data_IF_520358512628
#
_entry.id   IF_520358512628
#
_cell.length_a   1.000
_cell.length_b   1.000
_cell.length_c   1.000
_cell.angle_alpha   90.00
_cell.angle_beta   90.00
_cell.angle_gamma   90.00
#
_symmetry.space_group_name_H-M   'P 1'
#
loop_
_entity.id
_entity.type
_entity.pdbx_description
1 polymer ?
#
# COMPACT_ATOMS: atom_id res chain seq x y z
N UNK A 1 9.19 -4.43 -20.97
CA UNK A 1 7.68 -4.66 -20.61
C UNK A 1 7.45 -4.96 -18.97
N UNK A 2 7.92 -5.77 -18.62
CA UNK A 2 7.79 -5.60 -16.60
C UNK A 2 8.40 -4.78 -16.20
N UNK A 3 10.15 -4.38 -16.19
CA UNK A 3 10.40 -3.40 -15.41
C UNK A 3 10.42 -1.81 -15.67
N UNK A 4 9.37 -1.67 -17.02
CA UNK A 4 8.85 -0.14 -17.29
C UNK A 4 7.73 -0.11 -16.37
N UNK A 5 6.76 -1.24 -16.36
CA UNK A 5 5.86 -1.12 -15.33
C UNK A 5 5.96 -1.22 -14.01
N UNK A 6 7.58 -1.82 -13.47
CA UNK A 6 7.49 -1.84 -12.19
C UNK A 6 8.50 -0.04 -11.50
N UNK A 7 9.04 0.40 -12.69
CA UNK A 7 9.62 1.73 -12.28
C UNK A 7 8.62 2.95 -12.28
N UNK A 8 7.77 2.70 -13.11
CA UNK A 8 6.24 3.43 -13.43
C UNK A 8 5.53 3.55 -11.88
N UNK A 9 5.73 1.89 -11.27
CA UNK A 9 4.70 2.01 -10.19
C UNK A 9 5.51 2.50 -9.21
N UNK A 10 7.35 2.04 -8.97
CA UNK A 10 7.74 2.57 -8.03
C UNK A 10 8.03 4.55 -8.17
N UNK A 11 7.63 4.85 -9.15
CA UNK A 11 8.14 6.21 -9.24
C UNK A 11 6.89 7.19 -8.59
N UNK A 12 5.69 6.14 -8.44
CA UNK A 12 4.53 6.77 -8.18
C UNK A 12 4.89 6.38 -6.48
N UNK A 13 5.19 5.33 -6.28
CA UNK A 13 4.94 4.70 -4.59
C UNK A 13 5.72 5.21 -4.33
N UNK A 14 7.00 6.19 -4.51
CA UNK A 14 8.49 6.11 -4.00
C UNK A 14 8.15 7.54 -3.16
N UNK A 15 7.00 7.90 -2.56
CA UNK A 15 6.69 8.73 -1.68
C UNK A 15 6.54 8.37 -0.61
N UNK A 16 7.14 8.81 0.74
CA UNK A 16 7.38 8.74 2.10
C UNK A 16 5.71 8.31 2.87
N UNK A 17 5.33 9.23 2.52
CA UNK A 17 3.58 8.53 3.09
C UNK A 17 3.12 7.58 2.07
N UNK A 18 2.98 7.68 0.97
CA UNK A 18 2.87 6.13 -0.05
C UNK A 18 3.48 4.81 0.58
N UNK A 19 4.70 5.14 0.90
CA UNK A 19 5.82 3.70 1.47
C UNK A 19 5.03 3.72 2.78
N UNK A 20 5.10 4.28 3.55
CA UNK A 20 4.44 4.31 4.93
C UNK A 20 3.20 3.46 4.83
N UNK A 21 1.98 4.29 4.17
CA UNK A 21 1.02 3.33 4.03
C UNK A 21 0.86 1.81 3.23
N UNK A 22 1.93 1.76 2.54
CA UNK A 22 2.42 0.52 2.07
C UNK A 22 2.77 -0.57 3.11
N UNK A 23 3.76 0.33 3.99
CA UNK A 23 4.41 -0.94 5.60
C UNK A 23 3.48 -1.23 6.09
N UNK A 24 2.29 -0.36 6.66
CA UNK A 24 1.08 -0.15 7.83
C UNK A 24 0.50 -1.26 6.85
N UNK A 25 0.23 -1.60 5.78
CA UNK A 25 -1.13 -2.50 4.62
C UNK A 25 -0.77 -3.62 5.02
N UNK A 26 1.07 -3.98 5.35
CA UNK A 26 2.12 -5.46 5.34
C UNK A 26 2.21 -5.88 6.18
N UNK A 27 1.95 -4.77 7.27
CA UNK A 27 2.20 -5.53 8.71
C UNK A 27 0.86 -6.21 9.31
N UNK A 28 -0.41 -5.23 9.01
CA UNK A 28 -1.93 -5.71 9.42
C UNK A 28 -2.48 -6.25 8.19
N UNK A 29 -3.50 -6.69 9.13
CA UNK A 29 -5.18 -7.82 8.12
C UNK A 29 -5.16 -6.63 7.35
N UNK A 30 -5.68 -5.68 7.72
CA UNK A 30 -6.26 -4.66 6.58
C UNK A 30 -6.72 -2.64 7.54
N UNK A 31 -6.79 -1.63 7.34
CA UNK A 31 -6.79 -0.84 7.96
C UNK A 31 -7.86 0.18 7.27
N UNK A 32 -8.81 1.26 7.52
CA UNK A 32 -9.55 2.00 7.28
C UNK A 32 -8.93 3.35 6.69
N UNK A 33 -8.82 4.42 5.74
CA UNK A 33 -8.73 6.01 5.42
C UNK A 33 -8.50 6.41 7.34
N UNK A 34 -9.63 6.35 7.99
CA UNK A 34 -9.14 6.65 9.24
C UNK A 34 -8.11 6.54 9.86
N UNK A 35 -7.75 4.96 10.34
CA UNK A 35 -6.28 4.50 10.68
C UNK A 35 -5.43 5.21 10.26
N UNK A 36 -5.44 4.84 9.22
CA UNK A 36 -4.16 5.76 7.96
C UNK A 36 -3.73 7.08 8.53
N UNK A 37 -4.80 7.89 8.71
CA UNK A 37 -4.97 9.74 8.70
C UNK A 37 -4.48 9.63 10.14
N UNK A 38 -4.53 8.88 10.90
CA UNK A 38 -3.80 8.99 12.69
C UNK A 38 -2.79 8.42 12.55
N UNK A 39 -2.29 7.38 12.06
CA UNK A 39 -0.78 6.66 11.93
C UNK A 39 0.01 7.77 11.07
N UNK A 40 -0.61 7.87 9.92
CA UNK A 40 0.66 9.42 9.60
C UNK A 40 0.58 10.79 9.85
N UNK A 41 -0.50 11.26 10.62
CA UNK A 41 -0.48 12.32 10.80
C UNK A 41 -1.10 13.26 10.08
N UNK A 42 -1.92 12.79 8.91
CA UNK A 42 -2.59 13.45 7.83
C UNK A 42 -4.16 13.54 8.30
N UNK A 43 -4.69 14.77 6.78
CA UNK A 43 -6.55 14.22 6.76
C UNK A 43 -6.46 13.57 5.63
N UNK A 44 -7.98 12.50 6.03
CA UNK A 44 -8.53 11.68 5.32
C UNK A 44 -8.60 12.00 4.13
N UNK A 45 -8.63 12.91 3.53
CA UNK A 45 -8.42 13.74 1.93
C UNK A 45 -7.38 13.02 1.58
N UNK A 46 -5.99 13.96 2.33
CA UNK A 46 -4.70 13.50 1.58
C UNK A 46 -4.37 12.18 1.53
N UNK A 47 -5.16 11.12 3.02
CA UNK A 47 -4.49 9.46 2.66
C UNK A 47 -5.85 8.77 1.57
N UNK A 48 -6.57 9.73 1.21
CA UNK A 48 -7.75 9.27 0.16
C UNK A 48 -6.84 9.34 -1.03
N UNK A 49 -6.43 10.57 -1.28
CA UNK A 49 -5.42 10.79 -2.99
C UNK A 49 -4.41 10.12 -3.09
N UNK A 50 -3.68 9.68 -2.05
CA UNK A 50 -2.59 8.74 -1.46
C UNK A 50 -2.65 7.36 -2.21
N UNK A 51 -3.85 7.03 -1.96
CA UNK A 51 -4.40 5.14 -1.67
C UNK A 51 -4.77 5.72 -3.43
N UNK A 52 -5.58 6.65 -3.71
CA UNK A 52 -6.28 6.37 -5.22
C UNK A 52 -4.95 6.69 -6.07
N UNK A 53 -3.95 6.89 -5.57
CA UNK A 53 -2.59 7.25 -7.05
C UNK A 53 -2.18 6.00 -7.15
N UNK A 54 -2.33 5.38 -6.08
CA UNK A 54 -1.76 3.69 -5.97
C UNK A 54 -2.76 2.78 -6.89
N UNK A 55 -3.96 2.93 -5.94
CA UNK A 55 -5.21 1.62 -6.70
C UNK A 55 -5.11 1.03 -8.16
N UNK A 56 -4.82 2.11 -8.99
CA UNK A 56 -4.43 1.70 -10.35
C UNK A 56 -4.04 0.91 -11.00
N UNK A 57 -2.72 0.24 -9.82
CA UNK A 57 -1.79 -0.86 -10.33
C UNK A 57 -2.21 -1.90 -9.43
N UNK A 58 -3.67 -2.12 -8.73
CA UNK A 58 -4.03 -3.24 -8.38
C UNK A 58 -3.57 -4.29 -6.75
N UNK A 59 -3.11 -3.17 -6.69
CA UNK A 59 -1.94 -3.21 -5.22
C UNK A 59 -2.91 -3.54 -3.91
N UNK A 60 -4.10 -2.98 -4.00
CA UNK A 60 -5.21 -2.81 -3.12
C UNK A 60 -6.37 -4.16 -3.39
N UNK A 61 -6.41 -4.57 -2.05
CA UNK A 61 -7.70 -5.07 -2.19
C UNK A 61 -8.61 -4.40 -1.37
N UNK A 62 -9.91 -4.34 -1.34
CA UNK A 62 -10.94 -3.22 -0.53
C UNK A 62 -11.77 -4.12 0.05
N UNK A 63 -12.32 -4.04 1.30
CA UNK A 63 -13.71 -4.36 1.91
C UNK A 63 -14.17 -3.66 2.53
N UNK A 64 -15.67 -3.52 2.23
CA UNK A 64 -16.57 -2.49 2.66
C UNK A 64 -17.22 -2.88 3.60
N UNK A 65 -17.38 -2.17 4.90
CA UNK A 65 -18.32 -2.55 6.31
C UNK A 65 -19.15 -1.38 6.40
N UNK A 66 -20.14 -1.42 6.51
CA UNK A 66 -21.52 -0.57 6.47
C UNK A 66 -20.68 0.92 5.29
N UNK A 67 -20.53 2.00 6.44
CA UNK A 67 -20.17 2.86 5.73
C UNK A 67 -18.29 2.86 5.18
N UNK A 68 -17.77 2.41 6.11
CA UNK A 68 -16.03 2.40 5.82
C UNK A 68 -15.83 1.14 5.18
N UNK A 69 -14.85 1.86 4.63
CA UNK A 69 -13.99 0.91 3.24
C UNK A 69 -12.25 0.39 4.00
N UNK A 70 -12.13 -0.70 4.01
CA UNK A 70 -10.66 -0.88 4.79
C UNK A 70 -9.83 -1.61 3.42
N UNK A 71 -9.06 -1.28 3.12
CA UNK A 71 -8.12 -1.37 2.71
C UNK A 71 -6.33 -2.55 3.12
N UNK A 72 -6.79 -3.61 1.91
CA UNK A 72 -5.08 -4.24 2.27
C UNK A 72 -4.82 -4.70 1.13
N UNK A 73 -3.12 -5.50 1.29
CA UNK A 73 -2.31 -5.73 0.08
C UNK A 73 -2.90 -6.68 -0.96
N UNK A 74 -3.00 -6.76 -1.99
CA UNK A 74 -3.23 -7.08 -3.20
C UNK A 74 -2.62 -8.59 -3.28
N UNK A 75 -2.17 -9.92 -2.34
CA UNK A 75 -1.68 -11.13 -2.97
C UNK A 75 -0.19 -10.92 -3.30
N UNK A 76 0.37 -10.72 -1.96
CA UNK A 76 1.74 -10.96 -1.54
C UNK A 76 2.57 -11.96 -3.07
N UNK A 77 2.43 -12.18 -3.90
CA UNK A 77 3.03 -13.19 -4.90
C UNK A 77 3.45 -11.84 -5.72
N UNK A 78 3.51 -10.79 -6.44
CA UNK A 78 3.01 -9.67 -7.16
C UNK A 78 3.95 -8.95 -6.74
N UNK A 79 4.66 -7.87 -7.10
CA UNK A 79 5.47 -7.05 -7.29
C UNK A 79 6.02 -6.82 -6.24
N UNK A 80 5.87 -6.30 -5.07
CA UNK A 80 6.59 -5.35 -3.94
C UNK A 80 7.61 -6.06 -3.07
N UNK A 81 7.13 -7.50 -2.08
CA UNK A 81 7.45 -8.28 -1.49
C UNK A 81 8.83 -8.90 -1.89
N UNK A 82 9.18 -8.97 -3.01
CA UNK A 82 10.33 -9.69 -3.44
C UNK A 82 11.63 -8.96 -3.75
N UNK A 83 11.21 -7.11 -3.78
CA UNK A 83 12.36 -6.52 -4.41
C UNK A 83 12.68 -5.13 -2.98
N UNK A 84 11.54 -5.62 -2.12
CA UNK A 84 11.73 -4.53 -0.84
C UNK A 84 12.07 -5.65 0.85
N UNK A 85 11.66 -6.76 0.60
CA UNK A 85 12.50 -7.63 1.66
C UNK A 85 12.63 -9.02 0.59
N UNK A 86 13.97 -9.15 -0.09
CA UNK A 86 14.87 -10.40 -0.26
C UNK A 86 14.18 -11.77 0.47
N UNK A 87 13.93 -12.79 0.30
CA UNK A 87 13.25 -13.98 1.32
C UNK A 87 14.92 -14.41 2.08
N UNK A 88 16.35 -13.63 2.06
CA UNK A 88 17.15 -14.21 2.67
C UNK A 88 16.88 -13.27 3.87
N UNK A 89 15.71 -12.20 4.34
CA UNK A 89 15.52 -11.68 5.34
C UNK A 89 14.75 -12.09 6.37
N UNK A 90 13.76 -13.62 5.85
CA UNK A 90 12.83 -14.16 7.23
C UNK A 90 13.94 -15.07 7.66
N UNK A 91 14.94 -15.67 7.36
CA UNK A 91 16.06 -16.58 7.91
C UNK A 91 17.07 -16.08 8.98
N UNK A 92 16.45 -15.29 10.12
CA UNK A 92 17.02 -14.81 10.86
C UNK A 92 16.33 -14.81 12.25
#
# INVERSE_FOLDING_TARGET
MEIDALAQFLAIAGSPHRLRILLYLSEVEELCVCDLAELLDLGMTTVSSHLNKMKSWGIFKTRRDAQMIYYSIADTKNIIFNFIYPPSLLVF
#
